data_IF_834319634358
#
_entry.id   IF_834319634358
#
_cell.length_a   1.000
_cell.length_b   1.000
_cell.length_c   1.000
_cell.angle_alpha   90.00
_cell.angle_beta   90.00
_cell.angle_gamma   90.00
#
_symmetry.space_group_name_H-M   'P 1'
#
loop_
_entity.id
_entity.type
_entity.pdbx_description
1 polymer ?
#
# COMPACT_ATOMS: atom_id res chain seq x y z
N UNK A 1 5.40 1.37 29.42
CA UNK A 1 6.23 1.23 28.13
C UNK A 1 6.64 -0.25 28.44
N UNK A 2 6.85 -1.55 27.65
CA UNK A 2 7.13 -2.89 27.73
C UNK A 2 8.82 -3.06 27.47
N UNK A 3 9.71 -3.74 27.88
CA UNK A 3 10.85 -4.19 27.27
C UNK A 3 10.74 -5.13 25.81
N UNK A 4 9.72 -5.78 25.90
CA UNK A 4 9.46 -6.51 25.07
C UNK A 4 7.86 -6.62 24.28
N UNK A 5 8.03 -7.47 23.51
CA UNK A 5 5.78 -7.79 23.08
C UNK A 5 5.79 -8.87 23.44
N UNK A 6 6.73 -10.20 23.46
CA UNK A 6 6.18 -11.41 24.08
C UNK A 6 6.78 -12.00 25.01
N UNK A 7 7.68 -11.07 25.85
CA UNK A 7 8.74 -12.01 27.47
C UNK A 7 7.54 -12.22 28.05
N UNK A 8 7.83 -13.15 29.14
CA UNK A 8 7.03 -13.38 30.38
C UNK A 8 7.17 -12.74 31.01
N UNK A 9 7.43 -11.08 31.41
CA UNK A 9 6.98 -10.14 32.02
C UNK A 9 6.17 -9.32 30.92
N UNK A 10 5.70 -9.66 29.72
CA UNK A 10 4.37 -8.55 28.93
C UNK A 10 3.20 -8.78 29.70
N UNK A 11 2.98 -10.04 30.18
CA UNK A 11 1.48 -10.56 29.89
C UNK A 11 1.20 -9.90 31.33
N UNK A 12 1.49 -10.05 32.83
CA UNK A 12 1.60 -9.56 33.70
C UNK A 12 1.15 -8.28 34.01
N UNK A 13 1.91 -7.32 32.99
CA UNK A 13 2.13 -6.03 32.87
C UNK A 13 0.40 -5.61 31.97
N UNK A 14 0.41 -6.52 31.05
CA UNK A 14 -0.57 -6.29 30.98
C UNK A 14 -2.07 -6.53 31.12
N UNK A 15 -1.84 -7.37 32.08
CA UNK A 15 -3.18 -7.72 33.77
C UNK A 15 -3.01 -7.18 34.52
N UNK A 16 -1.78 -5.57 34.46
CA UNK A 16 -2.05 -5.02 36.00
C UNK A 16 -2.61 -3.97 35.31
N UNK A 17 -2.87 -3.78 33.69
CA UNK A 17 -3.44 -2.51 33.87
C UNK A 17 -4.87 -1.71 34.17
N UNK A 18 -4.80 -0.43 34.75
CA UNK A 18 -5.96 -0.04 34.83
C UNK A 18 -7.01 0.49 34.07
N UNK A 19 -8.43 0.17 33.93
CA UNK A 19 -9.37 0.96 33.33
C UNK A 19 -8.36 2.51 32.53
N UNK A 20 -8.66 1.91 31.25
CA UNK A 20 -8.00 3.67 30.80
C UNK A 20 -6.53 3.41 30.38
N UNK A 21 -5.80 2.73 31.00
CA UNK A 21 -4.14 2.22 31.09
C UNK A 21 -4.04 2.36 29.70
N UNK A 22 -2.86 2.48 29.12
CA UNK A 22 -2.06 2.24 28.17
C UNK A 22 -0.74 1.51 27.92
N UNK A 23 -0.43 0.31 27.84
CA UNK A 23 0.73 0.44 27.29
C UNK A 23 1.14 0.11 26.10
N UNK A 24 2.47 0.78 25.39
CA UNK A 24 3.41 0.61 24.68
C UNK A 24 3.83 -0.45 24.58
N UNK A 25 3.89 -1.79 23.61
CA UNK A 25 4.87 -3.30 23.42
C UNK A 25 6.30 -2.56 22.59
N UNK A 26 7.16 -3.16 22.92
CA UNK A 26 8.56 -2.90 22.27
C UNK A 26 7.98 -3.09 20.96
N UNK A 27 8.53 -2.61 20.00
CA UNK A 27 9.26 -2.81 18.29
C UNK A 27 8.78 -4.16 17.73
N UNK A 28 7.71 -4.83 17.52
CA UNK A 28 6.92 -6.08 16.97
C UNK A 28 8.11 -6.58 15.86
N UNK A 29 9.19 -5.92 15.03
CA UNK A 29 9.67 -6.59 14.33
C UNK A 29 11.32 -6.96 14.63
N UNK A 30 11.54 -6.44 16.31
CA UNK A 30 12.48 -7.44 16.92
C UNK A 30 12.63 -8.54 16.84
N UNK A 31 11.12 -9.04 16.48
CA UNK A 31 11.11 -10.57 16.54
C UNK A 31 11.18 -10.94 15.11
N UNK A 32 11.96 -11.86 14.55
CA UNK A 32 11.68 -12.42 12.73
C UNK A 32 10.30 -13.19 12.75
N UNK A 33 9.86 -13.58 14.06
CA UNK A 33 8.71 -14.16 13.80
C UNK A 33 7.74 -13.08 13.46
N UNK A 34 7.48 -11.93 13.67
CA UNK A 34 6.25 -11.19 12.93
C UNK A 34 5.83 -10.98 11.26
N UNK A 35 7.07 -11.05 10.61
CA UNK A 35 7.26 -11.24 8.98
C UNK A 35 6.88 -12.71 8.18
N UNK A 36 7.08 -13.54 9.39
CA UNK A 36 6.97 -15.36 9.02
C UNK A 36 4.98 -15.35 9.33
N UNK A 37 4.91 -14.67 10.68
CA UNK A 37 3.39 -15.35 10.72
C UNK A 37 3.82 -16.86 11.57
N UNK A 38 4.72 -16.95 12.37
CA UNK A 38 5.43 -17.84 13.46
C UNK A 38 4.17 -18.28 14.34
N UNK A 39 3.44 -19.11 14.49
CA UNK A 39 2.02 -19.62 15.40
C UNK A 39 2.17 -18.95 16.72
N UNK A 40 3.69 -20.03 17.13
CA UNK A 40 3.72 -19.72 18.82
C UNK A 40 3.73 -18.01 18.73
N UNK A 41 4.55 -17.11 18.40
CA UNK A 41 4.64 -15.67 18.29
C UNK A 41 3.57 -15.10 18.00
N UNK A 42 2.12 -15.26 17.12
CA UNK A 42 1.13 -15.03 17.10
C UNK A 42 -0.03 -15.29 18.38
N UNK A 43 0.65 -16.29 19.13
CA UNK A 43 -0.06 -17.08 20.13
C UNK A 43 -0.43 -16.11 21.29
N UNK A 44 1.08 -15.80 21.75
CA UNK A 44 1.62 -14.89 22.99
C UNK A 44 1.27 -13.28 22.73
N UNK A 45 1.21 -12.53 21.21
CA UNK A 45 0.59 -11.55 21.07
C UNK A 45 -0.82 -11.47 21.46
N UNK A 46 -0.89 -12.57 20.99
CA UNK A 46 -3.19 -12.50 21.32
C UNK A 46 -3.34 -12.75 22.64
N UNK A 47 -2.46 -13.62 22.95
CA UNK A 47 -2.82 -13.53 24.79
C UNK A 47 -3.17 -12.37 25.69
N UNK A 48 -2.24 -11.31 25.23
CA UNK A 48 -2.53 -10.25 25.81
C UNK A 48 -3.71 -9.36 25.70
N UNK A 49 -4.80 -10.01 25.14
CA UNK A 49 -5.93 -8.99 24.84
C UNK A 49 -7.50 -10.10 24.76
N UNK A 50 -8.16 -9.22 24.33
CA UNK A 50 -9.83 -10.09 24.78
C UNK A 50 -10.07 -9.73 23.08
N UNK A 51 -9.65 -8.46 22.44
CA UNK A 51 -10.26 -8.21 21.05
C UNK A 51 -9.13 -7.88 20.68
N UNK A 52 -9.27 -7.21 19.22
CA UNK A 52 -8.14 -6.55 17.99
C UNK A 52 -8.73 -5.53 17.33
N UNK A 53 -7.74 -4.53 17.72
CA UNK A 53 -7.90 -3.44 16.64
C UNK A 53 -7.03 -3.04 15.96
N UNK A 54 -7.02 -3.17 14.57
CA UNK A 54 -6.28 -3.11 13.38
C UNK A 54 -6.74 -1.03 12.60
N UNK A 55 -5.79 -0.56 13.50
CA UNK A 55 -5.66 1.34 13.24
C UNK A 55 -4.47 1.18 12.09
N UNK A 56 -3.61 0.33 11.10
CA UNK A 56 -2.67 0.56 10.87
C UNK A 56 -2.49 0.69 9.22
N UNK A 57 -3.20 1.06 8.25
CA UNK A 57 -3.43 0.65 6.85
C UNK A 57 -2.63 0.98 6.20
N UNK A 58 -1.47 1.52 6.88
CA UNK A 58 -0.10 1.22 6.14
C UNK A 58 0.97 0.30 6.08
N UNK A 59 -0.09 -0.73 7.36
CA UNK A 59 0.60 -2.31 7.00
C UNK A 59 0.03 -3.40 6.65
N UNK A 60 -1.44 -2.90 6.46
CA UNK A 60 -2.32 -3.75 6.21
C UNK A 60 -2.41 -4.47 5.16
N UNK A 61 -1.75 -4.16 3.59
CA UNK A 61 -1.33 -4.56 3.05
C UNK A 61 -0.15 -5.89 2.92
N UNK A 62 0.10 -5.76 4.18
CA UNK A 62 1.16 -7.56 4.76
C UNK A 62 0.63 -8.48 5.43
N UNK A 63 0.76 -9.49 5.22
CA UNK A 63 0.42 -10.51 6.22
C UNK A 63 1.42 -10.62 6.93
N UNK A 64 1.28 -9.90 8.22
CA UNK A 64 2.53 -10.39 9.03
C UNK A 64 1.29 -11.02 10.16
N UNK A 65 1.98 -11.15 11.62
CA UNK A 65 1.70 -11.53 12.95
C UNK A 65 0.70 -10.96 13.57
N UNK A 66 1.27 -9.72 14.12
CA UNK A 66 0.47 -8.34 14.60
C UNK A 66 -0.85 -7.65 13.79
N UNK A 67 -0.82 -7.70 12.46
CA UNK A 67 -1.56 -7.25 11.13
C UNK A 67 -2.86 -8.15 10.92
N UNK A 68 -2.43 -9.77 10.65
CA UNK A 68 -3.32 -10.51 10.22
C UNK A 68 -3.23 -11.99 11.02
N UNK A 69 -2.50 -12.51 11.57
CA UNK A 69 -2.29 -13.55 12.48
C UNK A 69 -3.08 -13.54 13.76
N UNK A 70 -3.12 -12.58 14.55
CA UNK A 70 -3.39 -12.26 15.67
C UNK A 70 -5.44 -12.14 15.79
N UNK A 71 -5.66 -11.83 14.31
CA UNK A 71 -7.36 -12.03 13.79
C UNK A 71 -7.44 -13.44 13.85
N UNK A 72 -6.68 -14.36 13.79
CA UNK A 72 -7.49 -15.84 14.11
C UNK A 72 -7.63 -16.57 14.90
N UNK A 73 -6.75 -15.71 16.39
CA UNK A 73 -7.31 -15.50 17.73
C UNK A 73 -8.06 -15.12 18.17
N UNK A 74 -7.63 -14.02 18.10
CA UNK A 74 -9.09 -12.35 18.87
C UNK A 74 -9.99 -11.84 17.97
N UNK A 75 -11.47 -12.03 18.82
CA UNK A 75 -12.28 -11.91 18.29
C UNK A 75 -13.45 -10.80 19.34
N UNK A 76 -13.75 -9.97 18.83
CA UNK A 76 -14.02 -9.43 17.41
C UNK A 76 -12.63 -8.93 16.97
N UNK A 77 -12.25 -8.90 16.24
CA UNK A 77 -11.21 -8.11 15.26
C UNK A 77 -11.70 -6.96 14.16
N UNK A 78 -11.75 -5.58 14.96
CA UNK A 78 -12.42 -4.77 13.87
C UNK A 78 -11.42 -3.62 13.31
N UNK A 79 -11.83 -2.72 12.51
CA UNK A 79 -10.70 -1.75 12.06
C UNK A 79 -11.24 -0.37 12.97
N UNK A 80 -9.70 0.37 13.06
CA UNK A 80 -9.97 1.50 13.71
C UNK A 80 -10.66 2.67 13.18
N UNK A 81 -10.49 3.66 13.36
CA UNK A 81 -11.37 4.97 12.46
C UNK A 81 -9.98 5.62 11.71
N UNK A 82 -8.68 5.11 11.86
CA UNK A 82 -7.97 5.49 10.53
C UNK A 82 -8.69 4.71 9.40
N UNK A 83 -8.39 3.58 9.77
CA UNK A 83 -8.51 2.32 8.97
C UNK A 83 -9.70 2.73 8.16
N UNK A 84 -10.66 2.99 8.81
CA UNK A 84 -11.96 3.07 8.37
C UNK A 84 -12.03 4.02 7.58
N UNK A 85 -11.51 5.19 7.81
CA UNK A 85 -11.38 6.47 7.11
C UNK A 85 -10.76 6.41 6.13
N UNK A 86 -9.56 5.72 5.96
CA UNK A 86 -9.13 5.24 4.50
C UNK A 86 -9.37 4.02 3.40
N UNK A 87 -10.17 3.26 4.27
CA UNK A 87 -11.14 2.31 3.60
C UNK A 87 -12.14 3.20 2.69
N UNK A 88 -13.03 3.98 3.32
CA UNK A 88 -14.13 4.59 2.96
C UNK A 88 -13.45 5.38 1.88
N UNK A 89 -12.38 6.30 1.72
CA UNK A 89 -11.97 7.25 0.81
C UNK A 89 -11.52 6.46 -0.27
N UNK A 90 -10.53 4.96 -0.34
CA UNK A 90 -10.32 4.29 -1.21
C UNK A 90 -10.77 3.77 -2.08
N UNK A 91 -12.44 2.85 -1.69
CA UNK A 91 -13.19 2.53 -2.32
C UNK A 91 -13.78 3.77 -2.78
N UNK A 92 -14.68 4.62 -2.25
CA UNK A 92 -15.44 5.91 -2.21
C UNK A 92 -14.67 6.17 -3.56
N UNK A 93 -13.74 6.32 -4.05
CA UNK A 93 -12.91 7.27 -4.76
C UNK A 93 -12.37 6.03 -5.91
N UNK A 94 -12.42 4.78 -5.66
CA UNK A 94 -12.15 3.74 -6.83
C UNK A 94 -13.41 3.13 -7.27
N UNK A 95 -14.57 2.38 -6.40
CA UNK A 95 -15.76 1.66 -6.91
C UNK A 95 -16.74 2.58 -7.63
N UNK A 96 -17.19 3.90 -6.88
CA UNK A 96 -18.09 5.36 -7.36
C UNK A 96 -17.21 6.41 -7.41
N UNK A 97 -16.21 6.99 -8.54
CA UNK A 97 -15.53 8.02 -8.93
C UNK A 97 -16.60 9.32 -9.12
N UNK A 98 -16.52 10.08 -8.38
CA UNK A 98 -17.30 11.57 -9.25
C UNK A 98 -16.47 11.74 -10.62
N UNK A 99 -17.42 11.33 -11.83
CA UNK A 99 -16.73 12.41 -12.63
C UNK A 99 -16.60 13.28 -13.34
N UNK A 100 -15.53 14.28 -14.15
CA UNK A 100 -14.43 13.50 -14.33
C UNK A 100 -13.20 12.85 -13.43
N UNK A 101 -12.92 11.52 -13.08
CA UNK A 101 -12.17 11.12 -12.46
C UNK A 101 -10.73 11.11 -13.01
N UNK A 102 -9.91 11.80 -12.31
CA UNK A 102 -8.53 11.74 -12.94
C UNK A 102 -7.50 11.05 -12.19
N UNK A 103 -6.81 10.03 -12.86
CA UNK A 103 -5.88 9.41 -11.79
C UNK A 103 -4.29 9.98 -12.00
N UNK A 104 -3.15 10.11 -11.06
CA UNK A 104 -2.11 10.45 -11.44
C UNK A 104 -0.97 9.87 -10.30
N UNK A 105 -0.45 9.38 -11.24
CA UNK A 105 0.52 7.97 -11.38
C UNK A 105 2.07 8.55 -11.46
N UNK A 106 2.83 8.71 -10.72
CA UNK A 106 4.42 9.33 -10.10
C UNK A 106 5.46 7.72 -10.14
N UNK A 107 6.54 8.30 -10.48
CA UNK A 107 7.61 7.30 -9.94
C UNK A 107 8.43 7.04 -10.65
N UNK A 108 9.63 6.27 -10.24
CA UNK A 108 10.88 6.49 -11.10
C UNK A 108 10.95 4.66 -11.63
N UNK A 109 10.56 3.57 -10.97
CA UNK A 109 9.99 2.17 -11.55
C UNK A 109 8.40 1.86 -12.25
N UNK A 110 8.72 1.99 -13.38
CA UNK A 110 7.04 1.62 -14.40
C UNK A 110 7.13 -0.07 -13.72
N UNK A 111 8.04 -0.91 -13.45
CA UNK A 111 7.43 -2.17 -13.34
C UNK A 111 6.75 -2.10 -11.55
N UNK A 112 7.33 -1.56 -10.78
CA UNK A 112 6.42 -1.02 -9.36
C UNK A 112 5.06 -0.63 -8.92
N UNK A 113 4.41 -0.41 -10.38
CA UNK A 113 3.33 0.65 -10.82
C UNK A 113 2.59 -0.39 -11.78
N UNK A 114 2.66 -1.15 -12.45
CA UNK A 114 1.74 -1.84 -13.75
C UNK A 114 0.49 -2.67 -13.11
N UNK A 115 0.57 -3.01 -11.98
CA UNK A 115 -0.93 -3.08 -11.66
C UNK A 115 -1.55 -2.06 -11.36
N UNK A 116 -1.25 -0.93 -10.75
CA UNK A 116 -1.88 -0.01 -9.97
C UNK A 116 -2.09 0.71 -11.43
N UNK A 117 -1.82 1.08 -12.86
CA UNK A 117 -2.00 1.43 -13.90
C UNK A 117 -3.10 0.38 -14.32
N UNK A 118 -2.96 -0.61 -14.37
CA UNK A 118 -3.97 -1.73 -15.05
C UNK A 118 -5.31 -1.58 -14.53
N UNK A 119 -5.41 -1.41 -13.17
CA UNK A 119 -6.69 -0.95 -12.20
C UNK A 119 -7.30 -0.06 -12.58
N UNK A 120 -6.46 1.17 -12.89
CA UNK A 120 -6.83 2.62 -12.90
C UNK A 120 -7.63 2.68 -14.43
N UNK A 121 -6.78 2.42 -15.43
CA UNK A 121 -7.01 2.10 -16.70
C UNK A 121 -8.43 1.93 -16.84
N UNK A 122 -9.13 0.88 -16.40
CA UNK A 122 -10.62 0.56 -16.37
C UNK A 122 -11.48 1.51 -15.60
N UNK A 123 -10.99 2.39 -14.80
CA UNK A 123 -12.15 3.47 -13.96
C UNK A 123 -11.98 4.49 -14.64
N UNK A 124 -10.46 5.70 -14.59
CA UNK A 124 -10.36 6.49 -15.00
C UNK A 124 -10.49 7.59 -16.01
N UNK A 125 -11.22 8.51 -16.13
CA UNK A 125 -11.36 9.14 -17.51
C UNK A 125 -10.49 10.27 -18.07
N UNK A 126 -9.26 10.06 -16.79
CA UNK A 126 -7.70 10.72 -17.46
C UNK A 126 -7.05 10.15 -16.47
N UNK A 127 -5.39 9.91 -16.73
CA UNK A 127 -4.63 9.59 -16.44
C UNK A 127 -3.58 10.11 -17.20
N UNK A 128 -2.75 10.85 -15.48
CA UNK A 128 -1.56 11.49 -16.08
C UNK A 128 -0.25 10.56 -15.54
N UNK A 129 0.79 10.62 -16.38
CA UNK A 129 1.42 9.74 -15.44
C UNK A 129 2.84 10.94 -15.75
N UNK A 130 3.98 10.52 -14.79
CA UNK A 130 4.86 11.47 -14.33
C UNK A 130 5.87 10.75 -13.57
N UNK A 131 7.53 11.75 -13.15
CA UNK A 131 8.27 10.64 -12.62
C UNK A 131 9.48 10.36 -13.84
N UNK A 132 10.27 9.60 -13.54
CA UNK A 132 11.33 8.83 -14.14
C UNK A 132 10.25 7.43 -15.36
N UNK A 133 9.01 7.26 -14.86
CA UNK A 133 8.81 6.53 -15.39
C UNK A 133 7.76 6.47 -16.85
N UNK A 134 7.86 7.68 -16.69
CA UNK A 134 7.14 8.68 -18.20
C UNK A 134 8.36 8.36 -19.40
N UNK A 135 9.65 8.74 -19.54
CA UNK A 135 10.53 8.47 -20.16
C UNK A 135 10.56 6.92 -20.70
N UNK A 136 9.53 6.08 -20.41
CA UNK A 136 9.71 4.62 -20.92
C UNK A 136 8.03 5.23 -22.15
N UNK A 137 7.27 5.52 -21.60
CA UNK A 137 6.08 5.66 -22.83
C UNK A 137 6.85 6.50 -23.86
N UNK A 138 7.41 7.75 -23.75
CA UNK A 138 8.33 8.54 -24.41
C UNK A 138 8.68 7.97 -25.68
N UNK A 139 9.91 6.65 -24.97
CA UNK A 139 10.39 5.91 -25.83
C UNK A 139 9.86 4.88 -26.83
N UNK A 140 8.62 4.61 -26.23
CA UNK A 140 7.81 3.78 -26.81
C UNK A 140 7.12 4.69 -28.01
N UNK A 141 6.88 6.12 -27.65
CA UNK A 141 6.37 6.66 -28.74
C UNK A 141 7.23 7.08 -29.61
N UNK A 142 8.72 6.48 -29.35
CA UNK A 142 9.66 6.96 -30.86
C UNK A 142 10.34 8.37 -30.61
N UNK A 143 10.04 9.24 -29.16
CA UNK A 143 10.86 10.25 -28.61
C UNK A 143 12.10 9.62 -28.06
N UNK A 144 12.93 10.51 -28.52
CA UNK A 144 14.51 10.62 -27.82
C UNK A 144 14.22 11.11 -26.35
N UNK A 145 14.51 10.52 -25.23
CA UNK A 145 14.84 10.47 -23.89
C UNK A 145 16.21 10.69 -23.06
N UNK A 146 17.48 11.27 -24.13
CA UNK A 146 18.55 11.53 -23.39
C UNK A 146 19.42 10.18 -22.60
N UNK A 147 19.60 10.42 -21.48
CA UNK A 147 20.18 9.30 -20.08
C UNK A 147 19.29 9.22 -19.59
N UNK A 148 17.68 9.82 -19.90
CA UNK A 148 16.91 9.65 -18.15
C UNK A 148 16.91 7.76 -18.23
N UNK A 149 15.80 7.47 -17.49
CA UNK A 149 16.28 6.03 -16.64
C UNK A 149 14.68 5.44 -17.68
N UNK A 150 15.08 4.12 -18.13
CA UNK A 150 14.35 3.56 -19.09
C UNK A 150 14.27 1.90 -18.76
N UNK A 151 13.19 1.54 -18.53
CA UNK A 151 13.08 -0.06 -18.47
C UNK A 151 12.75 -0.86 -19.81
N UNK A 152 13.88 -0.64 -20.49
CA UNK A 152 13.63 -1.56 -22.03
C UNK A 152 13.13 -2.50 -21.96
N UNK A 153 13.05 -3.87 -21.22
CA UNK A 153 11.91 -4.81 -20.94
C UNK A 153 10.58 -4.58 -20.46
N UNK A 154 10.05 -2.97 -20.90
CA UNK A 154 8.79 -2.60 -20.58
C UNK A 154 8.12 -1.90 -21.79
N UNK A 155 8.90 -1.53 -22.70
CA UNK A 155 8.33 -0.78 -23.96
C UNK A 155 7.59 -1.50 -24.48
N UNK A 156 7.45 -2.61 -24.61
CA UNK A 156 6.22 -3.19 -25.40
C UNK A 156 4.74 -2.96 -24.31
N UNK A 157 4.84 -3.31 -23.52
CA UNK A 157 3.83 -3.41 -22.35
C UNK A 157 3.19 -1.60 -22.10
N UNK A 158 4.57 -0.80 -22.06
CA UNK A 158 4.21 0.74 -21.99
C UNK A 158 3.28 1.02 -23.78
N UNK A 159 3.58 0.54 -24.83
CA UNK A 159 3.05 0.69 -26.26
C UNK A 159 1.60 -0.03 -25.85
N UNK A 160 1.03 -1.43 -25.55
CA UNK A 160 -0.04 -1.52 -24.79
C UNK A 160 -1.00 -0.73 -24.45
N UNK A 161 -0.22 0.03 -23.09
CA UNK A 161 -1.00 0.93 -22.53
C UNK A 161 -1.48 2.05 -23.29
N UNK A 162 -0.32 2.49 -23.62
CA UNK A 162 -0.95 3.67 -24.69
C UNK A 162 -1.97 3.09 -25.57
N UNK A 163 -1.76 2.26 -26.25
CA UNK A 163 -2.86 1.49 -27.45
C UNK A 163 -4.86 1.40 -26.54
N UNK A 164 -4.71 0.74 -25.59
CA UNK A 164 -5.48 0.49 -24.30
C UNK A 164 -6.15 2.08 -23.70
N UNK A 165 -4.83 3.18 -23.22
CA UNK A 165 -5.38 4.55 -23.46
C UNK A 165 -6.27 5.21 -24.18
N UNK A 166 -5.80 5.11 -25.30
CA UNK A 166 -6.26 5.55 -26.68
C UNK A 166 -7.69 5.32 -26.65
N UNK A 167 -8.19 3.81 -26.67
CA UNK A 167 -9.03 3.17 -26.67
C UNK A 167 -10.08 3.93 -26.12
N UNK A 168 -10.08 4.14 -25.24
CA UNK A 168 -10.84 4.36 -23.53
C UNK A 168 -11.31 5.93 -23.60
N UNK A 169 -10.33 7.09 -24.73
CA UNK A 169 -10.25 8.44 -24.73
C UNK A 169 -9.71 8.52 -23.23
N UNK A 170 -8.58 8.11 -22.71
CA UNK A 170 -7.57 8.55 -21.40
C UNK A 170 -6.21 8.49 -22.04
N UNK A 171 -5.62 10.03 -21.98
CA UNK A 171 -4.77 10.57 -22.57
C UNK A 171 -3.26 10.79 -21.36
N UNK A 172 -2.32 9.87 -21.55
CA UNK A 172 -1.48 10.70 -20.70
C UNK A 172 -1.20 11.83 -21.13
N UNK A 173 -0.51 12.63 -20.32
CA UNK A 173 -0.52 14.23 -20.25
C UNK A 173 1.01 14.34 -21.41
N UNK A 174 0.69 15.84 -22.27
CA UNK A 174 1.45 15.95 -23.36
C UNK A 174 3.16 16.01 -22.61
N UNK A 175 4.01 16.10 -23.22
CA UNK A 175 5.37 16.09 -23.18
C UNK A 175 5.29 17.86 -23.13
N UNK A 176 4.82 18.30 -22.15
CA UNK A 176 5.51 20.15 -21.56
C UNK A 176 5.97 19.88 -21.11
N UNK A 177 7.35 20.46 -21.71
CA UNK A 177 8.86 20.73 -20.88
C UNK A 177 9.14 19.96 -19.86
N UNK A 178 9.72 19.18 -20.24
CA UNK A 178 10.89 18.19 -19.17
C UNK A 178 12.18 18.91 -18.51
N UNK A 179 12.01 19.30 -17.85
CA UNK A 179 13.00 20.36 -17.76
C UNK A 179 14.44 19.52 -17.00
N UNK A 180 15.02 18.90 -18.11
CA UNK A 180 16.27 18.39 -17.63
C UNK A 180 16.93 17.22 -19.38
N UNK A 181 17.18 19.19 -20.00
CA UNK A 181 18.45 18.48 -20.90
C UNK A 181 19.11 19.35 -20.60
#
# INVERSE_FOLDING_TARGET
MANDCISEEVEPQAAALPEGGVLLLENVRFHKEEEKKEHEFVEKLAALADLYVNDAFGTAHRAHASTEGVTKFLKPAIAGFLMQKELDYLVGAVANPKKPFAAIVGGSKMSSKIGVIESLLEKVDILILGGGMIFIFYKAQGYSVGSSLVEEDKLELATTFLEKAKTKGVFPAPPHRCCYC
#
